data_IF_132556678484
#
_entry.id   IF_132556678484
#
_cell.length_a   1.000
_cell.length_b   1.000
_cell.length_c   1.000
_cell.angle_alpha   90.00
_cell.angle_beta   90.00
_cell.angle_gamma   90.00
#
_symmetry.space_group_name_H-M   'P 1'
#
loop_
_entity.id
_entity.type
_entity.pdbx_description
1 polymer ?
#
# COMPACT_ATOMS: atom_id res chain seq x y z
N UNK A 1 -27.01 -15.54 -34.03
CA UNK A 1 -26.14 -15.14 -34.10
C UNK A 1 -25.25 -14.91 -32.16
N UNK A 2 -24.40 -15.91 -31.63
CA UNK A 2 -24.21 -16.12 -30.76
C UNK A 2 -22.64 -15.90 -30.55
N UNK A 3 -21.93 -14.60 -29.93
CA UNK A 3 -20.88 -14.73 -30.13
C UNK A 3 -20.12 -15.39 -28.58
N UNK A 4 -19.75 -16.55 -29.10
CA UNK A 4 -19.07 -17.38 -27.93
C UNK A 4 -17.24 -16.83 -27.61
N UNK A 5 -17.10 -15.78 -26.40
CA UNK A 5 -16.19 -15.06 -26.39
C UNK A 5 -15.24 -16.31 -25.49
N UNK A 6 -14.04 -17.06 -26.03
CA UNK A 6 -13.12 -17.63 -25.80
C UNK A 6 -11.82 -17.06 -24.90
N UNK A 7 -12.39 -17.80 -23.50
CA UNK A 7 -11.55 -17.57 -22.57
C UNK A 7 -10.05 -18.49 -22.43
N UNK A 8 -8.95 -17.55 -22.81
CA UNK A 8 -7.46 -18.22 -22.79
C UNK A 8 -6.88 -18.08 -21.75
N UNK A 9 -6.17 -19.22 -21.03
CA UNK A 9 -5.01 -18.71 -20.25
C UNK A 9 -4.89 -18.14 -18.83
N UNK A 10 -5.07 -19.41 -17.90
CA UNK A 10 -4.22 -18.90 -16.58
C UNK A 10 -2.85 -18.95 -16.44
N UNK A 11 -2.74 -18.05 -15.99
CA UNK A 11 -1.43 -17.68 -16.30
C UNK A 11 -0.72 -18.33 -15.37
N UNK A 12 0.52 -19.23 -15.12
CA UNK A 12 1.33 -19.90 -14.50
C UNK A 12 2.90 -18.75 -14.78
N UNK A 13 2.42 -18.26 -13.55
CA UNK A 13 3.30 -16.81 -13.85
C UNK A 13 4.22 -16.48 -12.25
N UNK A 14 3.86 -16.92 -11.66
CA UNK A 14 4.97 -17.19 -10.22
C UNK A 14 5.88 -18.08 -9.47
N UNK A 15 5.70 -19.24 -10.20
CA UNK A 15 6.58 -20.00 -9.67
C UNK A 15 7.87 -20.16 -10.38
N UNK A 16 8.08 -19.70 -11.43
CA UNK A 16 9.23 -19.44 -12.29
C UNK A 16 10.85 -18.73 -11.74
N UNK A 17 9.92 -17.83 -11.25
CA UNK A 17 10.83 -16.69 -11.46
C UNK A 17 11.85 -16.46 -9.75
N UNK A 18 11.23 -17.29 -8.93
CA UNK A 18 12.39 -17.69 -7.44
C UNK A 18 13.69 -18.30 -8.03
N UNK A 19 13.45 -19.53 -9.09
CA UNK A 19 14.22 -20.57 -9.04
C UNK A 19 15.97 -20.21 -9.51
N UNK A 20 15.63 -18.67 -10.42
CA UNK A 20 16.46 -18.00 -11.41
C UNK A 20 17.39 -16.98 -10.65
N UNK A 21 16.81 -16.93 -9.22
CA UNK A 21 17.72 -15.97 -8.51
C UNK A 21 18.50 -16.82 -7.16
N UNK A 22 18.16 -18.06 -7.07
CA UNK A 22 19.04 -19.07 -6.71
C UNK A 22 20.03 -19.78 -7.33
N UNK A 23 19.92 -19.55 -8.66
CA UNK A 23 21.51 -20.13 -9.15
C UNK A 23 22.48 -18.98 -9.68
N UNK A 24 21.99 -17.55 -9.94
CA UNK A 24 23.04 -16.80 -9.24
C UNK A 24 24.04 -16.49 -8.16
N UNK A 25 23.43 -16.66 -7.47
CA UNK A 25 24.45 -17.03 -5.83
C UNK A 25 25.25 -17.63 -5.50
N UNK A 26 24.94 -18.75 -6.14
CA UNK A 26 26.18 -19.98 -6.12
C UNK A 26 27.28 -19.97 -7.05
N UNK A 27 27.51 -19.07 -8.21
CA UNK A 27 28.42 -19.72 -8.53
C UNK A 27 29.64 -18.35 -8.63
N UNK A 28 29.58 -17.42 -7.96
CA UNK A 28 31.04 -16.51 -8.02
C UNK A 28 31.70 -16.99 -6.67
N UNK A 29 31.92 -18.22 -6.26
CA UNK A 29 32.98 -18.56 -4.82
C UNK A 29 34.20 -19.26 -5.48
N UNK A 30 34.71 -19.52 -6.51
CA UNK A 30 35.61 -20.19 -6.76
C UNK A 30 36.62 -19.63 -8.34
N UNK A 31 37.26 -18.81 -8.19
CA UNK A 31 38.41 -17.98 -8.93
C UNK A 31 38.96 -16.67 -8.63
N UNK A 32 39.77 -17.01 -7.53
CA UNK A 32 41.33 -16.26 -7.40
C UNK A 32 42.24 -16.81 -6.17
N UNK A 33 43.22 -16.65 -5.98
CA UNK A 33 43.83 -16.89 -7.16
C UNK A 33 45.16 -17.91 -6.52
N UNK A 34 46.36 -18.69 -7.06
CA UNK A 34 47.56 -18.49 -6.66
C UNK A 34 48.72 -19.16 -7.82
N UNK A 35 49.42 -17.96 -8.48
CA UNK A 35 50.07 -18.12 -9.63
C UNK A 35 51.61 -18.12 -8.77
N UNK A 36 52.57 -18.99 -8.81
CA UNK A 36 53.69 -19.32 -8.22
C UNK A 36 54.28 -18.88 -9.46
N UNK A 37 55.25 -17.91 -9.21
CA UNK A 37 56.09 -18.16 -10.92
C UNK A 37 57.18 -18.63 -10.59
N UNK A 38 57.30 -19.28 -11.25
CA UNK A 38 58.55 -20.65 -11.47
C UNK A 38 60.70 -19.96 -11.51
N UNK A 39 60.98 -20.51 -10.58
CA UNK A 39 62.26 -20.24 -10.91
C UNK A 39 63.00 -20.95 -12.39
N UNK A 40 63.69 -20.29 -12.77
CA UNK A 40 64.63 -20.74 -13.63
C UNK A 40 66.01 -20.64 -13.34
N UNK A 41 67.15 -21.54 -12.99
CA UNK A 41 68.51 -21.21 -12.84
C UNK A 41 68.33 -22.09 -14.41
N UNK A 42 68.91 -21.28 -15.31
CA UNK A 42 70.36 -21.84 -16.31
C UNK A 42 71.18 -20.86 -16.27
N UNK A 43 72.57 -21.44 -15.54
CA UNK A 43 73.69 -21.62 -16.09
C UNK A 43 74.74 -21.97 -15.85
N UNK A 44 75.15 -23.20 -17.12
CA UNK A 44 76.17 -24.01 -17.15
C UNK A 44 76.90 -23.42 -17.96
N UNK A 45 78.17 -23.11 -16.84
CA UNK A 45 79.79 -22.62 -17.46
C UNK A 45 80.25 -23.17 -19.03
N UNK A 46 80.60 -22.27 -19.67
CA UNK A 46 82.61 -22.38 -20.06
C UNK A 46 82.63 -21.76 -21.48
N UNK A 47 83.05 -20.42 -21.31
CA UNK A 47 84.93 -20.07 -21.53
C UNK A 47 85.12 -20.16 -22.89
N UNK A 48 85.05 -19.53 -24.40
CA UNK A 48 86.14 -18.64 -23.95
C UNK A 48 86.44 -17.81 -25.57
N UNK A 49 87.00 -16.69 -25.01
CA UNK A 49 87.86 -15.99 -25.49
C UNK A 49 87.09 -14.93 -27.15
N UNK A 50 87.35 -13.80 -26.89
CA UNK A 50 87.72 -12.90 -27.74
C UNK A 50 87.31 -11.51 -27.03
N UNK A 51 88.08 -10.70 -26.63
CA UNK A 51 88.89 -9.63 -27.11
C UNK A 51 88.14 -8.29 -27.24
N UNK A 52 88.03 -7.74 -26.66
CA UNK A 52 88.35 -6.21 -27.09
C UNK A 52 87.12 -4.99 -27.10
N UNK A 53 86.88 -3.89 -26.03
CA UNK A 53 86.46 -2.64 -26.41
C UNK A 53 84.41 -2.67 -25.71
N UNK A 54 84.65 -1.23 -25.26
CA UNK A 54 83.50 -0.90 -24.60
C UNK A 54 82.74 -0.92 -23.49
N UNK A 55 82.84 -0.48 -22.27
CA UNK A 55 82.00 -0.39 -21.30
C UNK A 55 81.69 0.89 -21.60
N UNK A 56 79.66 0.60 -21.19
CA UNK A 56 78.95 2.10 -20.76
C UNK A 56 77.73 1.22 -20.71
N UNK A 57 76.79 0.38 -21.24
CA UNK A 57 75.53 0.02 -21.63
C UNK A 57 74.74 -0.82 -20.80
N UNK A 58 75.00 -0.61 -19.35
CA UNK A 58 73.91 -1.76 -18.51
C UNK A 58 73.97 -1.00 -17.93
N UNK A 59 73.93 0.34 -17.26
CA UNK A 59 73.65 0.83 -15.95
C UNK A 59 71.78 1.55 -16.62
N UNK A 60 71.61 2.10 -17.92
CA UNK A 60 70.64 2.32 -18.57
C UNK A 60 69.61 1.55 -18.21
N UNK A 61 69.30 0.47 -18.39
CA UNK A 61 68.50 -0.14 -18.90
C UNK A 61 67.37 -1.15 -17.36
N UNK A 62 68.05 -1.32 -15.93
CA UNK A 62 67.64 -1.17 -15.38
C UNK A 62 66.62 0.15 -14.41
N UNK A 63 66.91 1.20 -14.26
CA UNK A 63 66.12 2.06 -13.33
C UNK A 63 64.80 3.02 -14.13
N UNK A 64 65.05 2.54 -15.63
CA UNK A 64 63.61 2.80 -16.45
C UNK A 64 62.58 1.97 -16.33
N UNK A 65 63.25 0.52 -16.05
CA UNK A 65 61.91 -0.72 -15.82
C UNK A 65 61.44 -0.56 -14.40
N UNK A 66 62.53 -0.05 -13.74
CA UNK A 66 61.78 -0.19 -12.29
C UNK A 66 61.11 1.42 -11.97
N UNK A 67 60.99 2.23 -12.64
CA UNK A 67 60.76 3.64 -12.66
C UNK A 67 58.87 3.55 -13.31
N UNK A 68 58.78 2.43 -14.44
CA UNK A 68 57.93 2.35 -15.38
C UNK A 68 56.83 1.17 -14.09
N UNK A 69 57.41 0.25 -13.40
CA UNK A 69 56.69 -0.66 -12.91
C UNK A 69 56.29 0.49 -11.99
N UNK A 70 57.14 1.25 -11.15
CA UNK A 70 56.52 2.20 -9.87
C UNK A 70 55.22 2.99 -10.08
N UNK A 71 55.15 3.72 -11.37
CA UNK A 71 54.67 4.68 -11.88
C UNK A 71 53.20 3.71 -12.22
N UNK A 72 53.07 2.46 -12.87
CA UNK A 72 52.02 1.74 -13.25
C UNK A 72 51.35 1.21 -12.00
N UNK A 73 52.10 0.57 -10.91
CA UNK A 73 51.44 -0.32 -9.68
C UNK A 73 50.59 1.15 -8.52
N UNK A 74 51.49 2.59 -9.15
CA UNK A 74 50.85 3.86 -8.16
C UNK A 74 49.40 4.27 -9.31
N UNK A 75 49.34 3.98 -10.44
CA UNK A 75 48.46 4.53 -11.41
C UNK A 75 47.03 3.31 -10.92
N UNK A 76 47.69 1.99 -11.12
CA UNK A 76 46.17 0.94 -10.89
C UNK A 76 45.77 0.98 -9.18
N UNK A 77 46.70 1.23 -7.91
CA UNK A 77 46.17 1.39 -7.15
C UNK A 77 45.35 3.00 -6.84
N UNK A 78 45.67 3.89 -7.68
CA UNK A 78 44.99 5.10 -7.26
C UNK A 78 43.60 4.90 -8.27
N UNK A 79 43.34 4.37 -9.27
CA UNK A 79 42.16 3.78 -9.94
C UNK A 79 41.75 2.58 -9.09
N UNK A 80 41.85 1.69 -8.57
CA UNK A 80 41.22 0.85 -7.63
C UNK A 80 40.35 1.28 -6.59
N UNK A 81 41.09 2.66 -5.44
CA UNK A 81 41.19 3.04 -4.47
C UNK A 81 39.86 4.40 -4.98
N UNK A 82 39.87 4.55 -6.02
CA UNK A 82 38.66 5.54 -7.04
C UNK A 82 37.34 4.78 -6.80
N UNK A 83 37.62 3.68 -7.76
CA UNK A 83 36.39 2.98 -7.91
C UNK A 83 35.64 2.31 -6.90
N UNK A 84 36.80 1.61 -6.01
CA UNK A 84 35.83 1.09 -4.16
C UNK A 84 35.25 2.37 -3.81
N UNK A 85 35.97 3.56 -3.95
CA UNK A 85 34.76 4.85 -3.52
C UNK A 85 33.70 4.81 -3.56
N UNK A 86 33.57 5.48 -5.14
CA UNK A 86 32.50 5.46 -6.21
C UNK A 86 31.71 4.65 -5.73
N UNK A 87 32.08 3.52 -6.15
CA UNK A 87 31.06 2.23 -5.78
C UNK A 87 30.29 2.03 -4.13
N UNK A 88 30.57 2.43 -3.33
CA UNK A 88 30.76 2.69 -1.98
C UNK A 88 29.40 3.65 -1.72
N UNK A 89 30.09 4.94 -2.53
CA UNK A 89 29.17 6.58 -2.31
C UNK A 89 27.67 6.37 -3.19
N UNK A 90 27.86 5.51 -4.27
CA UNK A 90 26.66 4.70 -4.87
C UNK A 90 26.03 4.32 -4.37
N UNK A 91 26.14 2.92 -3.82
CA UNK A 91 25.81 1.93 -2.87
C UNK A 91 25.21 2.35 -1.45
N UNK A 92 25.51 3.71 -0.66
CA UNK A 92 25.36 4.04 0.49
C UNK A 92 24.01 4.99 -0.27
N UNK A 93 24.12 5.54 -1.37
CA UNK A 93 23.08 6.76 -2.06
C UNK A 93 21.94 5.65 -2.18
N UNK A 94 22.18 4.59 -3.14
CA UNK A 94 20.64 3.95 -3.42
C UNK A 94 20.31 3.28 -2.49
N UNK A 95 20.78 2.61 -0.89
CA UNK A 95 20.67 2.42 -0.25
C UNK A 95 19.84 3.39 0.94
N UNK A 96 19.85 4.54 0.98
CA UNK A 96 19.65 5.62 1.74
C UNK A 96 18.30 6.19 0.93
N UNK A 97 18.03 6.24 -0.39
CA UNK A 97 17.12 6.29 -1.11
C UNK A 97 15.92 5.28 -1.39
N UNK A 98 16.57 3.97 -1.34
CA UNK A 98 15.25 2.84 -1.07
C UNK A 98 14.74 2.98 0.73
N UNK A 99 15.73 3.07 1.47
CA UNK A 99 15.16 3.13 2.96
C UNK A 99 14.39 4.55 3.02
N UNK A 100 14.85 5.72 3.07
CA UNK A 100 13.39 6.85 2.78
C UNK A 100 12.00 7.00 2.00
N UNK A 101 12.08 5.63 0.27
CA UNK A 101 10.94 5.89 0.07
C UNK A 101 10.26 4.33 0.66
N UNK A 102 10.48 3.30 1.01
CA UNK A 102 10.04 2.49 1.63
C UNK A 102 9.38 2.78 3.16
N UNK A 103 10.08 4.09 3.99
CA UNK A 103 9.38 4.45 5.00
C UNK A 103 8.24 5.90 4.51
N UNK A 104 8.31 6.19 3.57
CA UNK A 104 7.33 7.13 3.24
C UNK A 104 6.35 6.69 2.65
N UNK A 105 6.39 5.26 2.15
CA UNK A 105 5.65 4.73 1.29
C UNK A 105 4.62 4.07 2.41
N UNK A 106 5.53 3.22 3.95
CA UNK A 106 4.74 3.05 4.87
C UNK A 106 3.59 3.83 5.97
N UNK A 107 4.49 5.15 6.12
CA UNK A 107 3.55 5.84 6.49
C UNK A 107 2.36 6.43 6.26
N UNK A 108 2.26 6.34 4.52
CA UNK A 108 1.21 7.27 3.71
C UNK A 108 0.41 6.35 3.58
N UNK A 109 0.67 4.51 3.52
CA UNK A 109 -0.15 3.76 3.84
C UNK A 109 -1.10 3.21 5.00
N UNK A 110 0.06 3.56 6.29
CA UNK A 110 -0.85 3.47 8.00
C UNK A 110 -1.39 4.50 7.77
N UNK A 111 -1.60 5.78 7.46
CA UNK A 111 -2.19 7.02 7.19
C UNK A 111 -3.80 6.55 6.88
N UNK A 112 -3.41 6.18 5.69
CA UNK A 112 -4.74 5.82 4.54
C UNK A 112 -5.52 5.09 5.28
N UNK A 113 -4.92 3.76 5.89
CA UNK A 113 -5.78 2.53 6.63
C UNK A 113 -6.62 3.43 8.21
N UNK A 114 -5.82 4.10 8.29
CA UNK A 114 -6.37 4.74 9.76
C UNK A 114 -7.58 5.59 8.80
N UNK A 115 -7.46 6.68 8.61
CA UNK A 115 -8.85 7.61 8.69
C UNK A 115 -9.30 6.32 7.43
N UNK A 116 -9.69 5.91 7.13
CA UNK A 116 -10.84 5.01 6.15
C UNK A 116 -11.37 3.84 7.15
N UNK A 117 -10.35 3.59 8.50
CA UNK A 117 -11.30 2.92 9.39
C UNK A 117 -12.20 3.83 10.33
N UNK A 118 -11.80 5.26 10.63
CA UNK A 118 -12.21 6.06 11.20
C UNK A 118 -13.45 6.71 10.74
N UNK A 119 -13.33 6.84 9.35
CA UNK A 119 -14.17 6.90 8.76
C UNK A 119 -15.36 6.15 8.73
N UNK A 120 -15.37 4.63 8.04
CA UNK A 120 -16.06 3.40 8.78
C UNK A 120 -16.71 3.32 10.14
N UNK A 121 -15.72 3.57 10.95
CA UNK A 121 -16.87 3.41 12.34
C UNK A 121 -17.04 4.22 12.67
N UNK A 122 -16.88 5.58 12.22
CA UNK A 122 -17.80 6.73 12.23
C UNK A 122 -19.43 6.85 11.63
N UNK A 123 -19.44 6.53 9.94
CA UNK A 123 -20.77 6.30 9.22
C UNK A 123 -21.36 5.13 10.06
N UNK A 124 -20.95 3.90 10.31
CA UNK A 124 -21.88 3.01 10.82
C UNK A 124 -22.18 2.89 12.46
N UNK A 125 -21.23 4.06 13.35
CA UNK A 125 -22.36 4.59 14.61
C UNK A 125 -23.62 5.07 14.50
N UNK A 126 -23.47 6.25 13.50
CA UNK A 126 -24.29 7.46 12.57
C UNK A 126 -25.45 6.90 12.54
N UNK A 127 -25.48 5.54 11.80
CA UNK A 127 -26.42 5.25 10.79
C UNK A 127 -26.85 4.07 11.69
N UNK A 128 -26.23 3.37 12.82
CA UNK A 128 -26.58 2.02 13.95
C UNK A 128 -27.32 3.51 15.22
N UNK A 129 -27.19 4.97 15.51
CA UNK A 129 -28.37 5.74 16.08
C UNK A 129 -29.20 6.81 15.65
N UNK A 130 -28.80 6.69 14.47
CA UNK A 130 -29.88 7.32 13.44
C UNK A 130 -31.17 5.86 13.09
N UNK A 131 -30.41 4.74 13.23
CA UNK A 131 -32.04 3.84 13.22
C UNK A 131 -32.81 3.54 14.49
N UNK A 132 -31.76 3.34 15.51
CA UNK A 132 -32.55 3.76 16.77
C UNK A 132 -33.57 4.66 17.33
N UNK A 133 -32.96 5.59 16.80
CA UNK A 133 -33.48 6.96 16.93
C UNK A 133 -35.40 6.73 16.77
N UNK A 134 -35.08 6.55 15.24
CA UNK A 134 -36.01 6.18 14.29
C UNK A 134 -36.98 5.27 14.91
N UNK A 135 -36.94 3.78 15.18
CA UNK A 135 -37.36 2.73 16.04
C UNK A 135 -38.24 3.68 17.11
N UNK A 136 -37.55 4.22 18.25
CA UNK A 136 -37.31 4.60 19.51
C UNK A 136 -38.91 5.50 18.98
N UNK A 137 -38.93 6.76 17.79
CA UNK A 137 -39.69 7.58 17.86
C UNK A 137 -41.08 6.32 17.02
N UNK A 138 -40.67 5.71 16.53
CA UNK A 138 -41.76 4.40 15.72
C UNK A 138 -42.42 3.72 17.43
N UNK A 139 -42.05 3.80 18.30
CA UNK A 139 -42.86 2.99 18.94
C UNK A 139 -43.50 3.68 20.04
N UNK A 140 -42.47 4.95 20.72
CA UNK A 140 -43.33 6.14 21.37
C UNK A 140 -44.64 6.62 20.58
N UNK A 141 -44.87 6.67 19.44
CA UNK A 141 -45.81 7.09 18.52
C UNK A 141 -46.71 5.53 18.41
N UNK A 142 -46.31 4.93 18.48
CA UNK A 142 -47.59 3.46 18.58
C UNK A 142 -47.82 3.76 19.49
N UNK A 143 -47.17 3.71 21.04
CA UNK A 143 -47.65 3.76 22.01
C UNK A 143 -48.73 4.25 22.74
N UNK A 144 -48.26 5.98 21.86
CA UNK A 144 -49.34 6.74 22.20
C UNK A 144 -50.03 7.24 21.43
N UNK A 145 -50.37 6.46 20.38
CA UNK A 145 -51.32 6.63 19.36
C UNK A 145 -53.08 6.49 19.76
N UNK A 146 -54.10 7.41 20.17
CA UNK A 146 -55.02 7.33 20.64
C UNK A 146 -56.33 7.32 19.80
N UNK A 147 -56.24 6.12 18.88
CA UNK A 147 -57.21 5.95 18.15
C UNK A 147 -58.08 6.69 17.70
N UNK A 148 -58.21 8.18 17.57
CA UNK A 148 -59.17 9.23 17.43
C UNK A 148 -59.93 8.66 16.07
N UNK A 149 -61.22 9.30 16.35
CA UNK A 149 -61.93 8.04 15.19
C UNK A 149 -62.66 9.55 14.67
N UNK A 150 -62.46 9.79 13.52
CA UNK A 150 -62.68 10.90 12.32
C UNK A 150 -64.76 10.17 11.88
N UNK A 151 -65.83 11.41 11.80
CA UNK A 151 -66.65 11.04 10.50
C UNK A 151 -66.74 12.57 10.49
N UNK A 152 -68.13 12.03 9.14
CA UNK A 152 -68.70 13.04 8.75
C UNK A 152 -69.88 13.29 9.03
N UNK A 153 -70.25 14.07 9.21
CA UNK A 153 -71.80 14.20 9.96
C UNK A 153 -72.57 14.98 8.51
N UNK A 154 -74.31 14.26 8.49
CA UNK A 154 -75.12 14.18 7.75
C UNK A 154 -75.39 15.87 7.05
N UNK A 155 -74.72 16.50 7.97
CA UNK A 155 -74.10 18.00 7.41
C UNK A 155 -73.13 18.51 6.90
N UNK A 156 -72.12 17.73 6.44
CA UNK A 156 -70.58 17.63 6.23
C UNK A 156 -69.65 18.02 6.84
N UNK A 157 -70.03 18.38 8.04
CA UNK A 157 -69.25 18.69 9.31
C UNK A 157 -67.85 17.30 9.29
N UNK A 158 -66.67 17.65 9.91
CA UNK A 158 -65.88 16.91 9.74
C UNK A 158 -65.16 16.96 11.59
N UNK A 159 -65.99 15.72 12.38
CA UNK A 159 -65.63 15.46 13.82
C UNK A 159 -65.07 14.40 13.93
N UNK A 160 -64.30 14.65 15.14
CA UNK A 160 -63.86 13.77 15.69
C UNK A 160 -63.89 13.46 17.02
N UNK A 161 -63.41 12.02 17.69
CA UNK A 161 -64.04 11.19 18.89
C UNK A 161 -62.88 10.97 19.75
N UNK A 162 -62.66 11.11 20.59
CA UNK A 162 -61.45 10.64 21.14
C UNK A 162 -62.42 9.39 22.08
N UNK A 163 -61.18 8.33 22.49
CA UNK A 163 -61.49 6.88 23.45
C UNK A 163 -62.90 7.38 24.60
N UNK A 164 -62.40 8.05 25.29
CA UNK A 164 -63.42 8.60 26.71
C UNK A 164 -64.40 9.49 26.19
N UNK A 165 -64.85 9.94 25.39
CA UNK A 165 -66.02 10.69 25.05
C UNK A 165 -67.50 9.39 24.71
N UNK A 166 -68.42 9.65 24.87
CA UNK A 166 -70.01 9.08 24.85
C UNK A 166 -70.08 8.15 23.76
N UNK A 167 -70.06 9.17 22.51
CA UNK A 167 -70.25 8.71 21.39
C UNK A 167 -69.06 7.99 20.02
N UNK A 168 -67.77 8.31 20.85
CA UNK A 168 -66.75 7.23 20.30
C UNK A 168 -67.09 5.62 20.14
N UNK A 169 -67.65 5.01 20.93
CA UNK A 169 -68.14 3.40 20.38
C UNK A 169 -69.22 3.46 19.00
N UNK A 170 -69.88 4.29 19.25
CA UNK A 170 -71.10 4.47 18.45
C UNK A 170 -70.68 5.07 16.51
N UNK A 171 -69.63 5.99 16.91
CA UNK A 171 -68.94 6.69 15.67
C UNK A 171 -68.31 5.04 14.74
N UNK A 172 -68.54 5.26 13.59
CA UNK A 172 -68.09 4.48 12.39
C UNK A 172 -67.34 5.42 11.42
N UNK A 173 -65.63 5.25 12.14
CA UNK A 173 -64.96 6.39 11.30
C UNK A 173 -64.50 6.23 9.93
N UNK A 174 -64.79 7.27 9.31
CA UNK A 174 -63.94 7.63 7.91
C UNK A 174 -62.87 7.53 8.11
N UNK A 175 -61.83 8.00 9.22
CA UNK A 175 -60.71 8.31 9.41
C UNK A 175 -60.31 7.85 10.40
N UNK A 176 -59.28 7.71 10.78
CA UNK A 176 -58.43 7.07 11.81
C UNK A 176 -57.33 8.06 12.57
N UNK A 177 -57.17 8.66 13.48
CA UNK A 177 -56.10 9.86 13.99
C UNK A 177 -55.62 9.32 15.20
N UNK A 178 -54.02 9.00 14.75
CA UNK A 178 -52.98 8.89 16.07
C UNK A 178 -53.33 9.62 17.28
N UNK A 179 -52.96 11.28 17.18
CA UNK A 179 -53.30 12.43 17.55
C UNK A 179 -54.61 13.54 17.44
N UNK A 180 -54.57 14.24 17.99
CA UNK A 180 -55.89 15.66 18.34
C UNK A 180 -55.41 16.28 16.72
N UNK A 181 -53.77 16.74 17.12
CA UNK A 181 -53.53 17.43 16.23
C UNK A 181 -53.49 17.46 14.80
N UNK A 182 -53.20 16.04 14.67
CA UNK A 182 -53.44 15.12 13.27
C UNK A 182 -54.91 15.51 12.77
N UNK A 183 -55.89 15.24 13.90
CA UNK A 183 -57.20 15.16 12.99
C UNK A 183 -57.45 16.86 12.81
N UNK A 184 -57.05 17.98 13.62
CA UNK A 184 -57.50 18.66 13.57
C UNK A 184 -57.11 20.01 12.41
N UNK A 185 -55.32 19.42 11.90
CA UNK A 185 -54.92 19.56 10.77
C UNK A 185 -55.76 19.44 9.43
N UNK A 186 -56.07 18.20 9.71
CA UNK A 186 -57.29 16.92 8.84
C UNK A 186 -58.34 18.23 8.70
N UNK A 187 -58.73 19.26 9.30
CA UNK A 187 -60.03 19.66 9.24
C UNK A 187 -60.88 19.62 10.57
N UNK A 188 -61.03 17.94 11.21
CA UNK A 188 -61.50 17.77 12.20
C UNK A 188 -62.22 18.30 13.61
N UNK A 189 -63.35 18.71 13.46
CA UNK A 189 -63.28 19.48 15.13
C UNK A 189 -63.92 18.83 15.65
N UNK A 190 -63.07 19.01 17.14
CA UNK A 190 -63.78 17.96 18.36
C UNK A 190 -65.04 17.58 18.32
N UNK A 191 -65.85 16.99 18.70
CA UNK A 191 -67.00 16.02 19.45
C UNK A 191 -67.54 17.35 20.22
N UNK A 192 -68.62 17.99 19.84
CA UNK A 192 -69.59 18.35 21.36
C UNK A 192 -70.03 17.47 22.23
N UNK A 193 -69.32 17.53 23.73
CA UNK A 193 -69.62 16.20 24.34
C UNK A 193 -71.50 15.90 24.54
#
# INVERSE_FOLDING_TARGET
>A
MEEKKKKKGGCCGCGCLIFIILIFLGACGAIFGEDDSDDKDNNTKSHQSTKDLDSDDHKNNTEEKNDAKAKAEADAKAKAEADTKAKAEADAKAKAEADAKAKAEADTKAKAEADAKAKAEADTKAKAEADAKAKAEADTKAKTCLNIRGNISSSGEKIYHLPNQRFYSKTDPEKVFCTEGAAVSAGYRKSKI
#
